data_IF_829792891165
#
_entry.id   IF_829792891165
#
_cell.length_a   1.000
_cell.length_b   1.000
_cell.length_c   1.000
_cell.angle_alpha   90.00
_cell.angle_beta   90.00
_cell.angle_gamma   90.00
#
_symmetry.space_group_name_H-M   'P 1'
#
loop_
_entity.id
_entity.type
_entity.pdbx_description
1 polymer ?
#
# COMPACT_ATOMS: atom_id res chain seq x y z
N UNK A 1 36.32 35.51 11.82
CA UNK A 1 36.25 34.00 11.96
C UNK A 1 37.39 33.40 11.98
N UNK A 2 37.53 32.91 13.07
CA UNK A 2 38.57 31.70 13.17
C UNK A 2 38.34 30.81 12.46
N UNK A 3 39.44 30.46 12.12
CA UNK A 3 39.64 28.79 11.24
C UNK A 3 38.74 27.80 11.57
N UNK A 4 39.65 28.09 12.87
CA UNK A 4 39.25 26.87 14.10
C UNK A 4 37.39 26.68 14.22
N UNK A 5 36.99 27.94 14.11
CA UNK A 5 35.33 28.09 14.82
C UNK A 5 34.64 27.39 13.19
N UNK A 6 35.09 27.82 12.31
CA UNK A 6 34.83 27.53 10.77
C UNK A 6 35.04 25.79 10.39
N UNK A 7 35.91 25.44 10.90
CA UNK A 7 36.21 23.84 10.84
C UNK A 7 34.95 23.09 11.65
N UNK A 8 34.80 23.26 13.01
CA UNK A 8 33.90 22.61 13.95
C UNK A 8 32.33 22.90 13.41
N UNK A 9 32.02 24.24 13.08
CA UNK A 9 30.70 24.29 12.62
C UNK A 9 30.42 23.35 11.06
N UNK A 10 31.70 23.20 9.85
CA UNK A 10 31.06 22.29 9.31
C UNK A 10 31.36 20.89 9.28
N UNK A 11 32.08 20.30 10.29
CA UNK A 11 31.78 19.05 10.96
C UNK A 11 30.83 18.56 11.79
N UNK A 12 30.22 19.44 12.44
CA UNK A 12 29.01 20.01 12.70
C UNK A 12 27.53 19.59 11.87
N UNK A 13 27.77 20.39 10.77
CA UNK A 13 26.88 20.71 9.47
C UNK A 13 26.60 19.17 8.81
N UNK A 14 27.90 18.40 8.55
CA UNK A 14 28.20 16.96 8.40
C UNK A 14 27.46 15.73 8.97
N UNK A 15 27.86 16.06 10.49
CA UNK A 15 27.33 14.97 11.14
C UNK A 15 25.35 15.10 11.17
N UNK A 16 25.08 16.38 11.78
CA UNK A 16 23.31 16.70 11.10
C UNK A 16 23.44 16.27 9.97
N UNK A 17 23.97 16.48 8.82
CA UNK A 17 23.35 15.94 7.69
C UNK A 17 23.35 14.52 6.94
N UNK A 18 24.06 14.04 7.25
CA UNK A 18 24.34 12.06 7.22
C UNK A 18 22.87 11.13 7.75
N UNK A 19 22.61 11.55 8.94
CA UNK A 19 21.44 10.53 8.83
C UNK A 19 19.99 10.83 8.19
N UNK A 20 20.13 11.88 7.49
CA UNK A 20 18.99 12.37 6.32
C UNK A 20 18.98 12.21 4.99
N UNK A 21 20.47 12.00 4.95
CA UNK A 21 21.21 11.45 3.53
C UNK A 21 20.54 9.61 3.47
N UNK A 22 21.09 9.09 4.56
CA UNK A 22 20.89 7.89 4.79
C UNK A 22 19.12 7.30 4.87
N UNK A 23 18.85 8.53 5.37
CA UNK A 23 16.86 8.21 5.43
C UNK A 23 16.78 8.33 4.12
N UNK A 24 17.07 9.12 3.36
CA UNK A 24 16.61 9.03 1.58
C UNK A 24 16.78 7.96 1.31
N UNK A 25 18.02 7.47 1.25
CA UNK A 25 18.69 6.69 0.30
C UNK A 25 18.04 4.93 0.68
N UNK A 26 17.78 4.79 1.95
CA UNK A 26 16.87 4.11 2.62
C UNK A 26 15.59 3.46 1.94
N UNK A 27 14.97 5.07 1.72
CA UNK A 27 13.53 5.14 1.25
C UNK A 27 13.63 4.65 -0.28
N UNK A 28 14.46 5.16 -1.00
CA UNK A 28 14.69 4.98 -2.34
C UNK A 28 14.44 3.54 -2.77
N UNK A 29 15.43 2.72 -1.63
CA UNK A 29 15.95 1.33 -1.97
C UNK A 29 14.79 0.47 -1.41
N UNK A 30 13.92 0.99 -0.39
CA UNK A 30 12.55 0.00 -0.04
C UNK A 30 11.76 -0.01 -1.34
N UNK A 31 11.31 1.42 -1.75
CA UNK A 31 10.57 1.86 -3.06
C UNK A 31 11.28 0.04 -4.09
N UNK A 32 12.22 0.28 -4.67
CA UNK A 32 12.49 -0.58 -5.58
C UNK A 32 12.25 -1.96 -5.02
N UNK A 33 12.93 -2.35 -4.12
CA UNK A 33 12.43 -3.95 -3.29
C UNK A 33 11.00 -4.10 -3.41
N UNK A 34 9.82 -2.94 -3.33
CA UNK A 34 9.08 -3.50 -3.51
C UNK A 34 8.50 -3.18 -5.23
N UNK A 35 8.78 -2.35 -6.05
CA UNK A 35 8.31 -2.50 -7.37
C UNK A 35 9.12 -3.92 -8.11
N UNK A 36 10.26 -4.66 -7.43
CA UNK A 36 10.60 -5.90 -7.78
C UNK A 36 10.18 -6.55 -7.74
N UNK A 37 9.61 -6.55 -6.25
CA UNK A 37 8.80 -7.94 -5.86
C UNK A 37 7.52 -8.21 -6.32
N UNK A 38 6.73 -6.70 -6.80
CA UNK A 38 5.87 -6.53 -7.58
C UNK A 38 5.58 -7.64 -8.97
N UNK A 39 7.23 -7.13 -9.40
CA UNK A 39 7.05 -7.47 -10.80
C UNK A 39 7.84 -8.65 -11.07
N UNK A 40 8.15 -8.98 -9.99
CA UNK A 40 8.66 -10.86 -9.96
C UNK A 40 7.42 -11.69 -9.63
N UNK A 41 6.29 -10.91 -8.72
CA UNK A 41 5.39 -11.71 -8.71
C UNK A 41 4.25 -11.88 -10.02
N UNK A 42 4.08 -10.51 -10.74
CA UNK A 42 3.69 -10.25 -11.73
C UNK A 42 3.98 -11.38 -12.96
N UNK A 43 5.03 -11.44 -13.38
CA UNK A 43 5.75 -12.61 -13.88
C UNK A 43 5.11 -13.91 -13.83
N UNK A 44 5.42 -14.01 -12.19
CA UNK A 44 5.12 -15.29 -12.11
C UNK A 44 3.17 -16.03 -12.54
N UNK A 45 3.05 -14.96 -12.76
CA UNK A 45 1.39 -14.73 -12.45
C UNK A 45 1.19 -14.86 -14.36
N UNK A 46 2.03 -14.54 -15.52
CA UNK A 46 2.25 -14.34 -16.21
C UNK A 46 1.32 -12.14 -16.73
N UNK A 47 1.18 -11.85 -15.53
CA UNK A 47 0.58 -10.67 -15.77
C UNK A 47 1.16 -9.61 -16.30
N UNK A 48 0.48 -8.55 -16.77
CA UNK A 48 1.48 -7.24 -17.43
C UNK A 48 0.86 -6.04 -16.16
N UNK A 49 1.37 -5.65 -15.49
CA UNK A 49 0.99 -4.31 -14.44
C UNK A 49 0.68 -3.15 -15.34
N UNK A 50 -0.83 -2.75 -15.44
CA UNK A 50 -0.81 -1.54 -16.19
C UNK A 50 -0.90 -0.11 -15.40
N UNK A 51 -1.37 -0.43 -14.09
CA UNK A 51 -1.22 0.71 -13.17
C UNK A 51 -0.41 0.02 -12.13
N UNK A 52 -0.21 0.67 -10.94
CA UNK A 52 0.55 0.38 -9.71
C UNK A 52 0.52 1.80 -8.77
N UNK A 53 0.53 1.82 -7.67
CA UNK A 53 0.45 2.61 -6.70
C UNK A 53 1.48 2.49 -5.55
N UNK A 54 2.48 2.52 -4.95
CA UNK A 54 2.86 2.20 -3.55
C UNK A 54 2.54 3.36 -2.27
N UNK A 55 2.00 2.73 -1.52
CA UNK A 55 1.52 3.75 -0.30
C UNK A 55 1.66 3.06 1.08
N UNK A 56 2.34 3.86 1.52
CA UNK A 56 3.44 3.42 2.83
C UNK A 56 4.71 2.12 2.70
N UNK A 57 4.35 0.94 3.48
CA UNK A 57 4.93 0.13 2.94
C UNK A 57 4.25 -1.09 2.35
N UNK A 58 3.63 -0.91 1.15
CA UNK A 58 2.79 -1.73 0.56
C UNK A 58 2.63 -0.93 -1.23
N UNK A 59 1.90 -2.08 -1.94
CA UNK A 59 2.50 -1.79 -3.36
C UNK A 59 0.97 -2.09 -3.41
N UNK A 60 0.36 -1.84 -4.28
CA UNK A 60 -1.18 -2.32 -5.20
C UNK A 60 -1.24 -2.36 -6.47
N UNK A 61 -1.86 -2.99 -6.89
CA UNK A 61 -1.56 -3.05 -8.77
C UNK A 61 -2.90 -3.68 -9.43
N UNK A 62 -2.84 -3.13 -10.65
CA UNK A 62 -3.92 -3.81 -11.08
C UNK A 62 -3.10 -4.11 -12.50
N UNK A 63 -3.14 -5.46 -13.35
CA UNK A 63 -3.02 -5.51 -14.47
C UNK A 63 -4.83 -5.63 -15.28
N UNK A 64 -5.21 -4.69 -16.41
CA UNK A 64 -6.20 -4.54 -16.87
C UNK A 64 -6.99 -5.49 -17.94
N UNK A 65 -5.57 -6.32 -18.47
CA UNK A 65 -5.83 -7.36 -19.67
C UNK A 65 -5.87 -8.71 -19.17
N UNK A 66 -4.77 -9.58 -18.54
CA UNK A 66 -5.31 -10.63 -17.49
C UNK A 66 -6.23 -10.88 -16.29
N UNK A 67 -6.58 -9.23 -16.16
CA UNK A 67 -7.60 -8.55 -14.91
C UNK A 67 -7.44 -9.29 -13.88
N UNK A 68 -6.48 -9.12 -13.47
CA UNK A 68 -5.51 -9.32 -12.14
C UNK A 68 -5.35 -8.53 -11.19
N UNK A 69 -5.72 -8.15 -9.72
CA UNK A 69 -5.51 -7.14 -8.69
C UNK A 69 -4.13 -7.81 -7.73
N UNK A 70 -3.36 -6.96 -7.77
CA UNK A 70 -2.45 -7.61 -6.92
C UNK A 70 -2.19 -6.60 -5.43
N UNK A 71 -1.90 -6.81 -3.98
CA UNK A 71 -1.24 -6.27 -3.52
C UNK A 71 -0.19 -6.79 -2.55
N UNK A 72 0.58 -6.08 -1.97
CA UNK A 72 1.81 -6.66 -1.51
C UNK A 72 1.85 -5.52 -0.14
N UNK A 73 1.82 -6.27 1.23
CA UNK A 73 2.38 -5.40 2.63
C UNK A 73 3.14 -6.58 3.27
N UNK A 74 3.96 -5.74 3.57
CA UNK A 74 4.24 -6.85 4.15
C UNK A 74 5.49 -8.41 4.09
N UNK A 75 5.40 -7.91 3.15
CA UNK A 75 6.21 -9.19 1.79
C UNK A 75 5.54 -9.96 1.31
N UNK A 76 4.35 -9.89 2.12
CA UNK A 76 2.74 -11.10 1.53
C UNK A 76 1.92 -10.37 0.22
N UNK A 77 2.35 -11.42 -0.65
CA UNK A 77 1.76 -11.47 -2.02
C UNK A 77 0.09 -11.78 -1.98
N UNK A 78 -0.95 -10.77 -2.29
CA UNK A 78 -1.93 -11.25 -2.20
C UNK A 78 -2.38 -10.93 -4.03
N UNK A 79 -3.15 -12.04 -4.52
CA UNK A 79 -3.39 -11.78 -6.19
C UNK A 79 -4.86 -12.37 -5.92
N UNK A 80 -5.79 -11.27 -6.63
CA UNK A 80 -7.39 -11.47 -6.93
C UNK A 80 -7.66 -11.76 -8.44
N UNK A 81 -8.33 -12.76 -8.53
CA UNK A 81 -8.65 -12.90 -10.22
C UNK A 81 -10.33 -11.57 -10.18
N UNK A 82 -10.29 -10.92 -10.46
CA UNK A 82 -11.11 -9.78 -11.28
C UNK A 82 -12.21 -10.29 -12.37
N UNK A 83 -11.69 -11.35 -13.02
CA UNK A 83 -12.89 -11.93 -14.08
C UNK A 83 -14.16 -12.82 -12.53
N UNK A 84 -13.77 -13.31 -11.85
CA UNK A 84 -14.76 -14.31 -11.17
C UNK A 84 -14.82 -13.09 -10.28
N UNK A 85 -14.47 -12.10 -9.55
CA UNK A 85 -15.42 -10.99 -8.92
C UNK A 85 -16.57 -10.30 -9.28
N UNK A 86 -17.27 -10.15 -8.35
CA UNK A 86 -18.93 -9.61 -8.70
C UNK A 86 -18.69 -8.18 -8.27
N UNK A 87 -18.06 -7.90 -6.93
CA UNK A 87 -18.07 -6.60 -7.04
C UNK A 87 -16.64 -6.25 -5.95
N UNK A 88 -16.08 -5.01 -5.99
CA UNK A 88 -15.29 -4.45 -4.59
C UNK A 88 -15.69 -3.47 -3.90
N UNK A 89 -15.28 -3.35 -2.38
CA UNK A 89 -15.72 -2.41 -1.65
C UNK A 89 -14.68 -2.52 -0.90
N UNK A 90 -15.13 -1.04 0.43
CA UNK A 90 -14.64 -0.78 1.50
C UNK A 90 -15.24 -1.33 2.33
N UNK A 91 -14.28 -2.01 3.58
CA UNK A 91 -15.11 -2.15 5.03
C UNK A 91 -13.89 -2.01 5.97
N UNK A 92 -14.81 -0.72 6.86
CA UNK A 92 -13.88 0.13 7.70
C UNK A 92 -14.25 -0.81 9.20
N UNK A 93 -13.94 -1.49 9.92
CA UNK A 93 -14.51 -1.91 10.96
C UNK A 93 -13.90 -0.85 12.39
N UNK A 94 -14.52 -0.54 13.21
CA UNK A 94 -14.43 0.38 13.97
C UNK A 94 -13.94 -0.56 15.59
N UNK A 95 -14.04 0.24 16.58
CA UNK A 95 -14.01 -0.43 17.96
C UNK A 95 -14.09 0.60 19.01
N UNK A 96 -14.59 0.08 19.79
CA UNK A 96 -15.12 1.57 21.33
C UNK A 96 -13.75 1.67 21.56
N UNK A 97 -13.43 2.87 22.39
CA UNK A 97 -12.37 3.03 23.13
C UNK A 97 -12.82 2.48 24.41
N UNK A 98 -11.77 2.24 24.91
CA UNK A 98 -11.81 1.85 27.01
C UNK A 98 -12.75 2.84 27.66
N UNK A 99 -12.17 3.88 27.30
CA UNK A 99 -12.36 5.38 28.05
C UNK A 99 -13.42 6.37 27.27
N UNK A 100 -13.94 5.85 26.25
CA UNK A 100 -15.36 7.13 25.85
C UNK A 100 -16.09 6.23 25.04
N UNK A 101 -17.37 6.98 24.64
CA UNK A 101 -18.04 6.75 23.58
C UNK A 101 -17.50 6.99 22.01
N UNK A 102 -16.49 7.03 21.65
CA UNK A 102 -15.81 7.21 21.04
C UNK A 102 -15.47 5.81 20.01
N UNK A 103 -15.82 5.70 19.11
CA UNK A 103 -15.21 4.35 18.01
C UNK A 103 -13.59 4.65 17.29
N UNK A 104 -12.82 4.37 17.19
CA UNK A 104 -11.68 4.20 16.38
C UNK A 104 -11.75 3.10 15.53
N UNK A 105 -11.12 3.89 14.42
CA UNK A 105 -10.72 2.69 13.09
C UNK A 105 -10.37 2.07 13.57
N UNK A 106 -10.80 0.69 13.66
CA UNK A 106 -9.56 -0.91 13.74
C UNK A 106 -8.74 -1.50 12.79
N UNK A 107 -9.52 -1.41 11.49
CA UNK A 107 -8.62 -1.56 10.21
C UNK A 107 -9.76 -1.01 9.34
N UNK A 108 -8.97 -0.91 7.63
CA UNK A 108 -9.34 -0.51 6.26
C UNK A 108 -8.98 -1.89 5.60
N UNK A 109 -9.77 -2.38 4.90
CA UNK A 109 -10.18 -3.66 4.05
C UNK A 109 -10.72 -3.04 2.70
N UNK A 110 -9.90 -3.36 1.70
CA UNK A 110 -10.60 -3.79 0.26
C UNK A 110 -10.72 -4.83 0.24
N UNK A 111 -12.12 -5.31 0.20
CA UNK A 111 -12.61 -6.42 -0.07
C UNK A 111 -13.22 -6.88 -1.32
N UNK A 112 -13.09 -7.99 -1.87
CA UNK A 112 -13.49 -8.56 -3.34
C UNK A 112 -14.56 -9.62 -3.29
N UNK A 113 -15.54 -9.52 -3.37
CA UNK A 113 -17.00 -10.67 -3.07
C UNK A 113 -16.74 -11.36 -4.32
N UNK A 114 -16.04 -12.60 -4.59
CA UNK A 114 -16.38 -13.42 -5.87
C UNK A 114 -17.46 -14.39 -5.92
N UNK A 115 -17.85 -14.71 -6.81
CA UNK A 115 -19.35 -15.49 -8.07
C UNK A 115 -19.18 -16.67 -6.86
N UNK A 116 -17.97 -17.29 -6.88
CA UNK A 116 -18.17 -18.52 -5.76
C UNK A 116 -18.28 -18.54 -4.44
N UNK A 117 -18.71 -17.79 -3.85
CA UNK A 117 -19.25 -17.28 -2.27
C UNK A 117 -17.58 -17.15 -1.36
N UNK A 118 -16.07 -17.17 -1.84
CA UNK A 118 -14.76 -16.69 -1.47
C UNK A 118 -15.19 -15.09 -1.25
N UNK A 119 -13.97 -14.61 -0.20
CA UNK A 119 -13.68 -13.33 -0.39
C UNK A 119 -12.62 -13.38 0.10
N UNK A 120 -11.60 -12.07 -0.98
CA UNK A 120 -10.56 -11.74 -0.69
C UNK A 120 -10.42 -10.64 -0.25
N UNK A 121 -9.22 -10.00 0.63
CA UNK A 121 -9.19 -8.86 1.13
C UNK A 121 -7.63 -8.78 1.12
N UNK A 122 -7.67 -6.68 0.31
CA UNK A 122 -6.23 -6.65 0.97
C UNK A 122 -6.67 -5.54 2.03
N UNK A 123 -5.91 -5.89 3.37
CA UNK A 123 -5.84 -5.47 4.32
C UNK A 123 -4.74 -3.71 4.44
N UNK A 124 -5.46 -3.22 4.12
CA UNK A 124 -4.83 -1.49 4.02
C UNK A 124 -4.01 -0.92 5.21
N UNK A 125 -5.17 -1.22 6.20
CA UNK A 125 -4.55 -0.51 7.40
C UNK A 125 -5.12 -1.79 8.89
N UNK A 126 -4.47 -1.81 9.73
CA UNK A 126 -4.37 -2.66 10.83
C UNK A 126 -4.33 -1.65 12.13
N UNK A 127 -4.61 -1.37 12.94
CA UNK A 127 -4.34 0.36 14.01
C UNK A 127 -3.07 -1.24 15.34
N UNK A 128 -3.18 -1.96 15.22
CA UNK A 128 -2.39 -3.16 16.06
C UNK A 128 -0.86 -3.35 15.62
N UNK A 129 -0.88 -3.12 14.27
CA UNK A 129 0.17 -2.74 13.48
C UNK A 129 1.12 -2.02 13.28
N UNK A 130 0.47 -1.08 12.16
CA UNK A 130 0.27 -0.50 11.28
C UNK A 130 0.82 1.29 12.19
N UNK A 131 1.67 2.08 11.49
CA UNK A 131 1.30 3.27 12.68
C UNK A 131 0.03 4.14 12.36
N UNK A 132 -0.38 5.65 12.81
CA UNK A 132 -1.54 5.87 12.59
C UNK A 132 -1.96 6.18 11.34
N UNK A 133 -3.08 6.26 11.54
CA UNK A 133 -3.98 6.27 10.15
C UNK A 133 -3.19 7.70 9.09
N UNK A 134 -3.10 7.64 8.15
CA UNK A 134 -2.65 9.01 7.24
C UNK A 134 -3.02 8.17 6.04
N UNK A 135 -4.60 8.73 5.42
CA UNK A 135 -4.44 8.55 4.09
C UNK A 135 -5.26 7.16 3.13
N UNK A 136 -5.10 6.62 4.26
CA UNK A 136 -5.51 4.96 3.76
C UNK A 136 -7.22 5.08 3.11
N UNK A 137 -8.24 5.46 3.88
CA UNK A 137 -9.22 5.73 3.23
C UNK A 137 -9.26 6.05 1.84
N UNK A 138 -8.34 7.19 1.59
CA UNK A 138 -8.39 7.86 0.26
C UNK A 138 -7.66 6.89 -0.54
N UNK A 139 -7.03 6.59 -0.47
CA UNK A 139 -6.34 5.20 -0.73
C UNK A 139 -7.32 4.23 -1.41
N UNK A 140 -8.06 3.48 -0.18
CA UNK A 140 -8.39 2.79 -0.69
C UNK A 140 -9.84 2.87 -1.70
N UNK A 141 -10.28 3.91 -1.19
CA UNK A 141 -11.51 4.07 -2.43
C UNK A 141 -10.76 4.73 -3.47
N UNK A 142 -9.86 4.90 -4.06
CA UNK A 142 -9.68 5.11 -5.51
C UNK A 142 -9.12 3.83 -6.12
N UNK A 143 -8.41 2.88 -5.57
CA UNK A 143 -8.21 1.79 -5.48
C UNK A 143 -9.51 0.45 -5.95
N UNK A 144 -10.54 0.95 -5.08
CA UNK A 144 -11.89 -0.02 -5.06
C UNK A 144 -12.67 0.66 -6.33
N UNK A 145 -12.16 1.79 -6.82
CA UNK A 145 -13.47 2.41 -7.76
C UNK A 145 -12.65 1.94 -9.23
N UNK A 146 -10.77 2.04 -9.23
CA UNK A 146 -9.97 1.46 -10.34
C UNK A 146 -10.71 -0.01 -10.55
N UNK A 147 -10.52 -0.98 -9.43
CA UNK A 147 -11.12 -2.42 -9.85
C UNK A 147 -12.28 -2.64 -10.23
N UNK A 148 -13.45 -1.99 -9.64
CA UNK A 148 -14.62 -2.29 -9.91
C UNK A 148 -14.96 -1.37 -11.55
N UNK A 149 -14.00 -0.59 -12.16
CA UNK A 149 -14.01 0.03 -13.61
C UNK A 149 -13.39 -1.44 -14.08
N UNK A 150 -12.63 -2.19 -13.58
CA UNK A 150 -12.58 -3.44 -14.63
C UNK A 150 -13.23 -4.60 -14.20
N UNK A 151 -13.92 -4.27 -12.98
CA UNK A 151 -14.95 -5.47 -13.06
C UNK A 151 -16.37 -5.14 -14.02
N UNK A 152 -16.64 -3.68 -14.14
CA UNK A 152 -17.95 -3.78 -14.98
C UNK A 152 -17.70 -3.85 -16.36
N UNK A 153 -16.29 -3.61 -16.84
CA UNK A 153 -16.01 -3.79 -18.20
C UNK A 153 -16.36 -5.24 -18.90
N UNK A 154 -16.25 -6.32 -17.95
CA UNK A 154 -16.36 -7.55 -18.40
C UNK A 154 -17.65 -8.30 -18.22
N UNK A 155 -18.52 -7.16 -17.21
CA UNK A 155 -19.81 -7.78 -17.01
C UNK A 155 -20.93 -6.79 -18.49
N UNK A 156 -20.62 -5.95 -19.48
CA UNK A 156 -20.96 -5.06 -20.51
C UNK A 156 -20.68 -5.85 -22.05
#
# INVERSE_FOLDING_TARGET
>A
MDSQSILIGIVIAFICCIPFIIFYFNKKKQKQILINHLNDVAKKNNANISEFEIFNKSIIAVDKENLLAFYIKNDEPTIVDLKNTSHCFININRKPTKNSKKEIISTIDICFSQTSKNQYVFRVYNEEIDPPLSGETIFSNKWINTFNKQIKRIAA
#
